data_IF_913358356049
#
_entry.id   IF_913358356049
#
_cell.length_a   1.000
_cell.length_b   1.000
_cell.length_c   1.000
_cell.angle_alpha   90.00
_cell.angle_beta   90.00
_cell.angle_gamma   90.00
#
_symmetry.space_group_name_H-M   'P 1'
#
loop_
_entity.id
_entity.type
_entity.pdbx_description
1 polymer ?
#
# COMPACT_ATOMS: atom_id res chain seq x y z
N UNK A 1 -32.85 74.30 -33.50
CA UNK A 1 -33.19 73.71 -32.99
C UNK A 1 -32.03 72.00 -32.87
N UNK A 2 -31.24 72.58 -31.36
CA UNK A 2 -29.99 72.24 -30.64
C UNK A 2 -30.07 70.81 -30.58
N UNK A 3 -29.90 69.70 -31.27
CA UNK A 3 -29.97 68.74 -30.90
C UNK A 3 -28.49 68.25 -29.80
N UNK A 4 -28.48 67.35 -28.70
CA UNK A 4 -27.86 67.33 -27.89
C UNK A 4 -27.25 66.00 -27.78
N UNK A 5 -26.61 65.07 -28.52
CA UNK A 5 -25.93 64.30 -28.18
C UNK A 5 -24.91 63.84 -27.08
N UNK A 6 -25.31 62.85 -26.14
CA UNK A 6 -24.97 62.54 -24.30
C UNK A 6 -24.05 61.12 -25.44
N UNK A 7 -23.04 61.31 -24.95
CA UNK A 7 -21.97 60.06 -25.06
C UNK A 7 -22.03 59.39 -23.61
N UNK A 8 -22.89 58.31 -23.50
CA UNK A 8 -22.35 57.77 -22.39
C UNK A 8 -20.99 56.79 -22.35
N UNK A 9 -19.74 57.53 -21.34
CA UNK A 9 -18.64 56.53 -20.98
C UNK A 9 -18.85 55.15 -20.24
N UNK A 10 -18.54 53.86 -20.92
CA UNK A 10 -18.80 52.91 -20.41
C UNK A 10 -17.02 52.81 -19.96
N UNK A 11 -17.54 52.42 -18.76
CA UNK A 11 -16.12 52.36 -17.94
C UNK A 11 -15.77 50.96 -17.80
N UNK A 12 -15.37 50.16 -18.38
CA UNK A 12 -14.84 48.69 -18.59
C UNK A 12 -13.32 49.02 -17.13
N UNK A 13 -14.15 48.25 -15.72
CA UNK A 13 -13.23 47.87 -14.75
C UNK A 13 -12.40 46.22 -15.45
N UNK A 14 -11.79 46.19 -15.93
CA UNK A 14 -10.50 45.21 -16.04
C UNK A 14 -10.12 44.35 -14.57
N UNK A 15 -10.98 43.48 -14.27
CA UNK A 15 -10.42 43.01 -13.31
C UNK A 15 -8.89 42.07 -13.70
N UNK A 16 -7.91 42.45 -13.39
CA UNK A 16 -6.59 41.54 -13.24
C UNK A 16 -6.75 40.74 -11.91
N UNK A 17 -6.95 39.50 -12.80
CA UNK A 17 -6.83 38.25 -11.46
C UNK A 17 -5.20 38.28 -11.08
N UNK A 18 -4.37 38.62 -10.04
CA UNK A 18 -3.41 38.34 -10.12
C UNK A 18 -3.62 36.39 -9.87
N UNK A 19 -3.03 35.65 -10.76
CA UNK A 19 -2.76 34.40 -10.54
C UNK A 19 -1.01 34.40 -9.98
N UNK A 20 -0.92 34.66 -8.38
CA UNK A 20 0.07 34.07 -7.90
C UNK A 20 0.57 33.18 -8.14
N UNK A 21 2.27 32.63 -8.50
CA UNK A 21 2.61 31.31 -8.64
C UNK A 21 1.86 30.05 -7.58
N UNK A 22 1.63 29.37 -8.34
CA UNK A 22 0.93 27.81 -7.65
C UNK A 22 2.32 27.36 -6.91
N UNK A 23 2.01 27.27 -5.80
CA UNK A 23 3.53 26.76 -4.83
C UNK A 23 2.85 25.24 -5.14
N UNK A 24 3.61 24.48 -6.19
CA UNK A 24 3.96 22.99 -6.76
C UNK A 24 4.20 22.63 -4.95
N UNK A 25 3.21 22.53 -4.07
CA UNK A 25 3.36 21.73 -3.09
C UNK A 25 4.99 20.49 -3.39
N UNK A 26 5.63 20.58 -3.00
CA UNK A 26 6.86 19.07 -2.90
C UNK A 26 5.98 18.07 -2.16
N UNK A 27 5.89 16.92 -2.91
CA UNK A 27 5.27 15.61 -2.83
C UNK A 27 6.50 15.05 -1.19
N UNK A 28 6.36 15.71 -0.29
CA UNK A 28 6.85 14.98 0.80
C UNK A 28 6.84 13.85 0.96
N UNK A 29 7.94 13.30 0.98
CA UNK A 29 8.15 11.52 1.00
C UNK A 29 7.20 11.28 2.54
N UNK A 30 5.67 10.89 2.26
CA UNK A 30 5.20 10.55 3.32
C UNK A 30 5.42 9.39 3.07
N UNK A 31 5.16 9.26 4.57
CA UNK A 31 6.15 8.09 5.20
C UNK A 31 5.16 6.74 4.57
N UNK A 32 6.16 5.64 3.96
CA UNK A 32 5.89 4.65 3.40
C UNK A 32 5.28 3.49 4.24
N UNK A 33 3.84 2.69 4.57
CA UNK A 33 3.84 1.70 5.02
C UNK A 33 5.07 0.41 5.09
N UNK A 34 5.81 -0.47 6.03
CA UNK A 34 6.42 -1.32 6.44
C UNK A 34 5.98 -1.68 5.32
N UNK A 35 6.63 -2.47 4.72
CA UNK A 35 6.44 -4.09 3.76
C UNK A 35 7.26 -5.23 4.14
N UNK A 36 6.92 -6.33 4.75
CA UNK A 36 7.79 -7.34 4.93
C UNK A 36 8.21 -8.00 3.74
N UNK A 37 9.56 -8.07 3.77
CA UNK A 37 10.32 -8.77 3.31
C UNK A 37 11.46 -10.11 2.86
N UNK A 38 11.81 -10.52 1.75
CA UNK A 38 12.62 -11.98 2.06
C UNK A 38 13.83 -11.23 1.17
N UNK A 39 15.44 -10.83 1.07
CA UNK A 39 16.11 -10.55 0.64
C UNK A 39 15.46 -9.57 -0.36
N UNK A 40 15.04 -8.46 -0.11
CA UNK A 40 14.50 -7.20 -0.73
C UNK A 40 12.99 -7.69 -1.47
N UNK A 41 12.67 -8.97 -1.51
CA UNK A 41 10.90 -9.76 -2.20
C UNK A 41 9.98 -9.06 -1.18
N UNK A 42 9.18 -8.63 -1.99
CA UNK A 42 7.58 -8.81 -1.26
C UNK A 42 7.49 -9.90 -0.98
N UNK A 43 6.48 -10.80 -0.61
CA UNK A 43 5.95 -12.17 -0.33
C UNK A 43 6.71 -13.57 -0.84
N UNK A 44 7.81 -12.77 -0.21
CA UNK A 44 9.24 -14.38 -0.83
C UNK A 44 9.39 -14.34 -2.26
N UNK A 45 9.16 -13.27 -2.81
CA UNK A 45 9.04 -13.78 -4.33
C UNK A 45 7.77 -14.48 -5.26
N UNK A 46 6.63 -14.66 -4.30
CA UNK A 46 5.75 -15.03 -5.14
C UNK A 46 4.92 -14.12 -5.81
N UNK A 47 3.89 -14.50 -6.09
CA UNK A 47 3.11 -13.56 -7.44
C UNK A 47 1.80 -13.22 -6.25
N UNK A 48 1.62 -11.88 -6.46
CA UNK A 48 0.30 -11.05 -5.80
C UNK A 48 -0.36 -11.67 -6.70
N UNK A 49 -0.91 -11.60 -7.99
CA UNK A 49 -2.02 -11.83 -8.55
C UNK A 49 -2.14 -13.21 -8.62
N UNK A 50 -1.42 -13.83 -8.58
CA UNK A 50 -1.84 -15.72 -8.74
C UNK A 50 -3.02 -15.93 -7.42
N UNK A 51 -3.42 -15.69 -6.46
CA UNK A 51 -4.27 -15.58 -5.31
C UNK A 51 -5.10 -15.00 -5.93
N UNK A 52 -5.47 -14.36 -6.31
CA UNK A 52 -7.06 -14.02 -6.51
C UNK A 52 -7.10 -14.89 -8.12
N UNK A 53 -6.39 -15.32 -9.20
CA UNK A 53 -6.75 -15.99 -10.32
C UNK A 53 -6.51 -17.30 -9.99
N UNK A 54 -5.51 -17.72 -9.58
CA UNK A 54 -5.47 -19.35 -9.36
C UNK A 54 -5.75 -20.00 -8.17
N UNK A 55 -6.07 -18.66 -7.28
CA UNK A 55 -6.40 -19.81 -5.89
C UNK A 55 -5.29 -20.45 -5.11
N UNK A 56 -4.06 -20.18 -5.87
CA UNK A 56 -2.58 -20.91 -5.15
C UNK A 56 -1.47 -19.91 -5.41
N UNK A 57 -0.71 -20.26 -3.99
CA UNK A 57 0.56 -19.71 -3.68
C UNK A 57 1.54 -19.61 -5.14
N UNK A 58 1.70 -19.02 -6.22
CA UNK A 58 2.62 -19.20 -7.13
C UNK A 58 3.93 -18.32 -6.91
N UNK A 59 5.15 -18.92 -6.98
CA UNK A 59 6.49 -18.66 -7.47
C UNK A 59 6.95 -17.68 -8.76
N UNK A 60 6.93 -16.31 -8.40
CA UNK A 60 7.07 -15.29 -9.48
C UNK A 60 8.57 -15.33 -10.14
N UNK A 61 8.93 -15.21 -11.07
CA UNK A 61 9.98 -15.38 -12.00
C UNK A 61 10.37 -13.98 -11.66
N UNK A 62 12.18 -13.86 -11.93
CA UNK A 62 12.80 -12.64 -12.10
C UNK A 62 12.78 -11.89 -13.26
N UNK A 63 12.24 -12.99 -14.45
CA UNK A 63 11.82 -12.06 -16.01
C UNK A 63 10.64 -11.11 -15.65
N UNK A 64 10.11 -11.14 -14.47
CA UNK A 64 8.25 -10.65 -14.61
C UNK A 64 8.75 -9.94 -13.21
N UNK A 65 9.48 -8.68 -13.40
CA UNK A 65 9.76 -8.17 -11.62
C UNK A 65 9.00 -6.27 -11.96
N UNK A 66 8.27 -6.01 -10.94
CA UNK A 66 8.72 -4.50 -10.45
C UNK A 66 9.33 -3.92 -9.13
N UNK A 67 9.67 -3.15 -9.32
CA UNK A 67 10.21 -2.48 -8.28
C UNK A 67 9.34 -1.47 -7.69
N UNK A 68 8.57 -1.49 -6.54
CA UNK A 68 7.26 -0.34 -5.87
C UNK A 68 7.47 0.18 -4.42
N UNK A 69 8.06 1.10 -4.04
CA UNK A 69 8.28 1.62 -2.74
C UNK A 69 9.25 1.00 -2.16
N UNK A 70 10.21 0.80 -2.72
CA UNK A 70 11.56 0.15 -2.22
C UNK A 70 11.72 -1.25 -2.28
N UNK A 71 11.09 -1.75 -2.63
CA UNK A 71 10.59 -3.22 -2.60
C UNK A 71 10.47 -3.86 -4.04
N UNK A 72 11.02 -5.36 -4.10
CA UNK A 72 10.79 -6.24 -5.77
C UNK A 72 9.78 -6.94 -5.51
N UNK A 73 8.39 -6.66 -6.07
CA UNK A 73 7.47 -7.81 -6.54
C UNK A 73 7.80 -8.33 -7.53
N UNK A 74 7.70 -10.15 -7.57
CA UNK A 74 7.76 -10.73 -9.02
C UNK A 74 6.74 -11.31 -9.29
N UNK A 75 6.54 -11.86 -10.70
CA UNK A 75 5.24 -12.39 -11.30
C UNK A 75 5.43 -13.36 -11.95
N UNK A 76 3.95 -14.32 -12.36
CA UNK A 76 4.25 -15.75 -12.76
C UNK A 76 4.57 -15.53 -14.12
N UNK A 77 3.32 -14.42 -14.71
CA UNK A 77 3.79 -14.21 -16.03
C UNK A 77 3.94 -12.52 -16.11
N UNK A 78 3.86 -12.38 -18.00
CA UNK A 78 3.58 -10.91 -18.24
C UNK A 78 2.61 -10.34 -17.76
N UNK A 79 1.34 -11.15 -17.98
CA UNK A 79 -0.01 -10.58 -17.76
C UNK A 79 -0.26 -9.87 -16.38
N UNK A 80 -0.39 -10.86 -15.37
CA UNK A 80 0.14 -10.61 -13.82
C UNK A 80 1.09 -9.25 -13.28
N UNK A 81 2.07 -8.88 -14.04
CA UNK A 81 3.20 -7.91 -13.79
C UNK A 81 2.11 -6.91 -14.54
N UNK A 82 1.41 -6.97 -15.46
CA UNK A 82 0.59 -5.52 -15.83
C UNK A 82 -0.63 -5.31 -15.04
N UNK A 83 -1.47 -6.29 -14.63
CA UNK A 83 -2.64 -6.27 -13.96
C UNK A 83 -1.99 -5.65 -12.36
N UNK A 84 -0.99 -6.02 -11.67
CA UNK A 84 -0.66 -5.67 -10.37
C UNK A 84 -0.06 -4.03 -10.99
N UNK A 85 0.42 -3.82 -12.16
CA UNK A 85 1.17 -2.50 -12.54
C UNK A 85 -0.09 -1.47 -12.32
N UNK A 86 -1.02 -2.02 -13.52
CA UNK A 86 -2.55 -0.91 -13.32
C UNK A 86 -3.17 -0.94 -12.14
N UNK A 87 -2.85 -1.66 -11.30
CA UNK A 87 -3.69 -1.47 -9.64
C UNK A 87 -3.15 -2.19 -8.90
N UNK A 88 -1.89 -1.90 -8.60
CA UNK A 88 -1.05 -2.54 -6.90
C UNK A 88 -1.82 -2.50 -5.50
N UNK A 89 -2.86 -1.92 -5.26
CA UNK A 89 -3.76 -1.77 -4.50
C UNK A 89 -4.56 -2.96 -3.95
N UNK A 90 -4.85 -3.16 -5.72
CA UNK A 90 -6.11 -4.25 -5.67
C UNK A 90 -5.20 -5.72 -5.36
N UNK A 91 -4.09 -5.98 -5.02
CA UNK A 91 -3.66 -7.60 -4.94
C UNK A 91 -1.85 -7.21 -4.17
N UNK A 92 -1.79 -6.26 -3.90
CA UNK A 92 -0.85 -5.72 -2.56
C UNK A 92 -1.46 -6.58 -1.37
N UNK A 93 -0.66 -7.48 -0.49
CA UNK A 93 -1.53 -8.29 0.61
C UNK A 93 -1.83 -6.84 1.68
N UNK A 94 -2.64 -7.25 2.53
CA UNK A 94 -2.99 -6.08 3.31
C UNK A 94 -1.50 -6.18 4.56
N UNK A 95 -1.70 -5.41 5.62
CA UNK A 95 -0.54 -5.03 6.59
C UNK A 95 0.52 -5.11 6.08
N UNK A 96 0.99 -4.42 4.75
CA UNK A 96 2.23 -4.83 4.29
C UNK A 96 2.87 -6.09 4.11
N UNK A 97 1.68 -7.37 3.95
CA UNK A 97 2.81 -8.62 3.72
C UNK A 97 3.21 -9.16 5.00
N UNK A 98 2.62 -8.55 6.24
CA UNK A 98 2.59 -9.18 7.52
C UNK A 98 2.31 -10.26 8.07
N UNK A 99 2.15 -11.41 8.67
CA UNK A 99 1.03 -12.14 9.20
C UNK A 99 -0.45 -11.29 10.10
N UNK A 100 -1.01 -11.35 9.62
CA UNK A 100 -2.63 -10.87 9.80
C UNK A 100 -3.17 -11.60 11.29
N UNK A 101 -2.85 -13.00 11.50
CA UNK A 101 -3.07 -13.12 12.64
C UNK A 101 -2.33 -12.78 13.83
N UNK A 102 -0.98 -12.09 13.59
CA UNK A 102 -0.08 -11.22 14.78
C UNK A 102 -0.44 -10.25 14.84
N UNK A 103 -0.81 -9.93 13.59
CA UNK A 103 -1.36 -8.42 13.27
C UNK A 103 -2.32 -7.80 14.13
N UNK A 104 -3.55 -8.60 14.43
CA UNK A 104 -4.49 -8.39 15.15
C UNK A 104 -4.50 -8.45 16.77
N UNK A 105 -2.71 -9.22 16.61
CA UNK A 105 -2.73 -9.02 18.68
C UNK A 105 -1.61 -8.03 18.91
N UNK A 106 -1.26 -7.27 17.84
CA UNK A 106 -0.71 -5.66 18.08
C UNK A 106 0.95 -6.64 18.08
N UNK A 107 1.21 -7.39 17.05
CA UNK A 107 2.36 -8.47 16.83
C UNK A 107 2.73 -8.31 15.56
N UNK A 108 3.94 -8.29 15.52
CA UNK A 108 4.38 -8.46 13.74
C UNK A 108 5.04 -10.37 13.90
N UNK A 109 4.76 -10.61 12.74
CA UNK A 109 5.92 -11.69 11.86
C UNK A 109 5.76 -11.99 10.48
N UNK A 110 6.68 -12.78 10.62
CA UNK A 110 6.65 -13.19 9.06
C UNK A 110 5.59 -14.03 8.62
N UNK A 111 5.93 -14.56 7.19
CA UNK A 111 4.39 -15.08 6.61
C UNK A 111 4.84 -16.51 5.66
N UNK A 112 3.99 -17.41 6.04
CA UNK A 112 4.21 -18.39 4.67
C UNK A 112 3.39 -18.28 3.70
N UNK A 113 4.19 -17.93 2.24
CA UNK A 113 3.00 -17.39 1.49
C UNK A 113 2.09 -18.83 0.85
N UNK A 114 2.22 -19.66 1.29
CA UNK A 114 0.76 -20.98 1.23
C UNK A 114 0.04 -20.53 2.24
N UNK A 115 -0.20 -19.60 3.12
CA UNK A 115 -1.35 -19.37 4.23
C UNK A 115 -1.59 -18.46 3.82
N UNK A 116 -2.45 -17.81 2.98
CA UNK A 116 -3.82 -17.06 2.79
C UNK A 116 -4.72 -17.09 2.75
N UNK A 117 -5.78 -16.09 2.88
CA UNK A 117 -7.09 -16.21 2.24
C UNK A 117 -7.59 -15.15 1.96
N UNK A 118 -8.18 -14.90 0.73
CA UNK A 118 -9.01 -13.61 0.07
C UNK A 118 -10.48 -13.50 1.29
N UNK A 119 -10.27 -12.54 1.48
CA UNK A 119 -11.33 -11.73 2.29
C UNK A 119 -12.15 -9.91 1.69
N UNK A 120 -13.39 -10.13 1.13
CA UNK A 120 -13.67 -9.12 0.31
C UNK A 120 -12.93 -8.57 -0.33
N UNK A 121 -12.22 -9.50 -1.28
CA UNK A 121 -11.60 -8.86 -2.54
C UNK A 121 -10.42 -8.61 -1.90
N UNK A 122 -9.74 -8.62 -0.43
CA UNK A 122 -8.21 -8.31 -0.36
C UNK A 122 -7.40 -9.69 0.30
N UNK A 123 -6.41 -9.25 0.12
CA UNK A 123 -5.16 -11.08 0.31
C UNK A 123 -4.45 -10.26 1.74
N UNK A 124 -4.87 -11.33 2.57
CA UNK A 124 -4.13 -11.86 3.85
C UNK A 124 -3.05 -12.77 3.87
N UNK A 125 -2.17 -12.70 4.52
CA UNK A 125 -1.33 -13.90 4.72
C UNK A 125 -1.04 -13.58 6.24
N UNK A 126 -0.47 -15.34 6.36
CA UNK A 126 -0.41 -15.80 7.50
C UNK A 126 0.98 -16.42 7.98
N UNK A 127 1.15 -16.89 8.91
CA UNK A 127 2.80 -17.22 9.21
C UNK A 127 2.94 -18.86 9.29
N UNK A 128 1.58 -19.20 9.44
CA UNK A 128 2.06 -20.93 9.08
C UNK A 128 0.24 -21.24 9.45
N UNK A 129 0.48 -22.51 9.85
CA UNK A 129 -1.19 -23.67 9.76
C UNK A 129 -1.94 -23.10 10.57
N UNK A 130 -1.25 -22.71 11.95
CA UNK A 130 -1.18 -22.20 13.39
C UNK A 130 -1.94 -20.99 13.57
N UNK A 131 -1.16 -20.18 13.21
CA UNK A 131 -1.61 -18.63 12.73
C UNK A 131 -2.85 -18.60 11.75
N UNK A 132 -3.08 -19.38 10.70
CA UNK A 132 -4.22 -19.54 10.21
C UNK A 132 -5.75 -20.47 10.13
N UNK A 133 -5.23 -20.69 11.60
CA UNK A 133 -6.60 -21.77 11.64
C UNK A 133 -7.34 -20.98 13.09
N UNK A 134 -6.24 -20.21 13.61
CA UNK A 134 -6.37 -19.49 15.07
C UNK A 134 -7.51 -18.06 14.23
N UNK A 135 -6.86 -17.53 13.39
CA UNK A 135 -7.03 -16.40 12.10
C UNK A 135 -8.62 -16.55 11.82
N UNK A 136 -8.93 -17.69 11.03
CA UNK A 136 -9.63 -18.46 10.27
C UNK A 136 -10.80 -18.35 11.47
N UNK A 137 -11.01 -18.95 12.80
CA UNK A 137 -12.01 -19.23 13.49
C UNK A 137 -12.89 -17.90 13.94
N UNK A 138 -12.29 -16.54 13.68
CA UNK A 138 -13.44 -15.38 13.26
C UNK A 138 -12.54 -14.26 12.84
N UNK A 139 -12.43 -14.29 11.90
CA UNK A 139 -11.64 -13.30 10.42
C UNK A 139 -12.25 -12.06 10.78
N UNK A 140 -13.25 -11.51 11.35
CA UNK A 140 -13.69 -10.58 11.08
C UNK A 140 -13.36 -9.93 12.20
N UNK A 141 -13.42 -10.24 13.36
CA UNK A 141 -12.53 -9.85 14.46
C UNK A 141 -11.51 -9.59 14.21
N UNK A 142 -10.70 -10.29 13.77
CA UNK A 142 -9.07 -10.04 13.58
C UNK A 142 -8.80 -9.23 12.99
N UNK A 143 -9.31 -8.87 11.83
CA UNK A 143 -9.02 -7.91 10.74
C UNK A 143 -9.38 -6.65 11.03
N UNK A 144 -10.62 -6.87 11.68
CA UNK A 144 -10.92 -5.15 12.63
C UNK A 144 -10.25 -4.72 13.56
N UNK A 145 -9.40 -5.97 14.67
CA UNK A 145 -8.29 -5.61 15.69
C UNK A 145 -6.63 -5.02 14.83
N UNK A 146 -6.51 -5.76 13.49
CA UNK A 146 -5.62 -5.63 12.85
C UNK A 146 -5.56 -4.22 12.13
N UNK A 147 -6.84 -3.97 11.46
CA UNK A 147 -6.69 -2.53 11.00
C UNK A 147 -6.50 -1.28 12.06
N UNK A 148 -7.06 -1.69 13.04
CA UNK A 148 -6.58 -0.46 14.01
C UNK A 148 -5.36 -1.02 14.12
N UNK A 149 -5.11 -1.74 14.38
CA UNK A 149 -3.14 -1.92 14.92
C UNK A 149 -2.26 -1.40 13.65
N UNK A 150 -2.24 -1.55 12.91
CA UNK A 150 -1.92 -1.13 11.50
C UNK A 150 -1.62 0.13 11.52
N UNK A 151 -3.26 0.92 11.78
CA UNK A 151 -3.04 2.21 11.67
C UNK A 151 -1.99 3.09 12.71
N UNK A 152 -1.56 2.99 13.95
CA UNK A 152 -0.80 2.91 15.02
C UNK A 152 0.65 2.57 14.37
N UNK A 153 1.18 1.33 13.68
CA UNK A 153 2.05 0.64 13.14
C UNK A 153 2.78 1.67 12.93
N UNK A 154 4.53 1.95 13.30
CA UNK A 154 5.28 3.05 12.91
C UNK A 154 5.57 3.02 11.26
N UNK A 155 4.99 3.84 11.01
CA UNK A 155 5.43 4.08 9.28
C UNK A 155 6.69 5.01 9.20
N UNK A 156 7.69 4.62 9.18
CA UNK A 156 9.45 4.44 9.06
C UNK A 156 9.55 5.08 7.42
N UNK A 157 10.28 6.20 7.13
CA UNK A 157 10.59 6.32 6.06
C UNK A 157 11.66 5.06 5.57
N UNK A 158 11.70 5.14 4.05
CA UNK A 158 12.00 3.89 3.76
C UNK A 158 13.80 4.29 3.04
N UNK A 159 14.76 3.59 4.62
CA UNK A 159 16.19 4.17 4.15
C UNK A 159 16.57 2.96 2.49
N UNK A 160 17.17 3.86 1.62
CA UNK A 160 17.52 2.93 0.70
C UNK A 160 18.84 1.93 1.45
N UNK A 161 18.77 0.79 0.64
CA UNK A 161 19.41 -0.35 1.24
C UNK A 161 19.82 -0.48 2.53
N UNK A 162 19.34 -1.09 3.56
CA UNK A 162 18.74 -1.79 4.59
C UNK A 162 17.80 -2.84 5.00
N UNK A 163 18.25 -3.70 5.08
CA UNK A 163 17.45 -4.98 5.48
C UNK A 163 16.79 -4.23 7.49
N UNK A 164 15.24 -4.02 7.49
CA UNK A 164 15.10 -3.65 8.73
C UNK A 164 14.85 -5.03 9.43
N UNK A 165 15.49 -4.98 10.39
CA UNK A 165 15.24 -5.57 11.25
C UNK A 165 13.76 -5.04 12.34
N UNK A 166 13.17 -6.40 12.03
CA UNK A 166 11.46 -5.95 12.88
C UNK A 166 11.94 -5.64 14.14
N UNK A 167 11.43 -4.54 14.79
CA UNK A 167 11.20 -4.08 16.06
C UNK A 167 11.40 -5.30 17.11
N UNK A 168 12.31 -5.01 18.05
CA UNK A 168 11.85 -6.29 18.95
C UNK A 168 10.74 -5.77 20.03
N UNK A 169 9.97 -7.07 20.13
CA UNK A 169 9.05 -6.64 21.24
C UNK A 169 9.88 -6.32 22.55
N UNK A 170 9.59 -5.14 23.20
CA UNK A 170 10.38 -4.46 23.96
C UNK A 170 10.40 -3.11 24.06
N UNK A 171 10.80 -2.31 22.46
CA UNK A 171 11.09 -1.28 22.37
C UNK A 171 9.54 0.18 22.55
N UNK A 172 8.72 -0.60 23.19
CA UNK A 172 7.68 0.63 23.27
C UNK A 172 7.20 0.86 24.69
N UNK A 173 8.78 1.68 24.82
CA UNK A 173 9.14 2.29 26.33
C UNK A 173 7.65 3.24 26.28
N UNK A 174 7.18 3.08 27.56
CA UNK A 174 6.83 4.00 28.55
C UNK A 174 6.38 5.56 28.18
#
# INVERSE_FOLDING_TARGET
MRNSSSLTAVVVFAFFVAMGPARIASAGNAPVAPINTKDGLAIKGFDPVSYFDSGQATEGSSDYSLRLNGVTYRFSNADNLQRFKSNPTQFAPQYGGYCAYAMSLNRIADIDPARWAIVDGKLYLNNGFVAQSLWSLNKRAHIESADKNWVVFPKQPVVKGGERKAPKIGDVDR
#
